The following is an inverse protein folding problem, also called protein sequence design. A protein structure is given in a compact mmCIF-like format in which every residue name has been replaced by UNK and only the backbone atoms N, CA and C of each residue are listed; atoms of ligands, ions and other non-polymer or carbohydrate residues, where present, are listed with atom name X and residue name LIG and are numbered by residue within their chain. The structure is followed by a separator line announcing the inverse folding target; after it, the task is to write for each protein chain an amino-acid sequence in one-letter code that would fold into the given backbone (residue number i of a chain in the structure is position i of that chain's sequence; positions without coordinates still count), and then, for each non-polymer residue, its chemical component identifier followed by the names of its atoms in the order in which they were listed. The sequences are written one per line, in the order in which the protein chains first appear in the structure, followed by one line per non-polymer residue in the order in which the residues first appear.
data_IF_376053347646
#
_entry.id   IF_376053347646
#
_cell.length_a   1.000
_cell.length_b   1.000
_cell.length_c   1.000
_cell.angle_alpha   90.00
_cell.angle_beta   90.00
_cell.angle_gamma   90.00
#
_symmetry.space_group_name_H-M   'P 1'
#
loop_
_entity.id
_entity.type
_entity.pdbx_description
1 polymer ?
#
# COMPACT_ATOMS: atom_id res chain seq x y z
N UNK A 1 -18.01 -6.39 3.35
CA UNK A 1 -17.06 -5.23 3.45
C UNK A 1 -16.87 -5.32 1.70
N UNK A 2 -16.55 -4.17 1.02
CA UNK A 2 -15.63 -3.82 -0.23
C UNK A 2 -14.42 -4.35 -0.83
N UNK A 3 -14.59 -4.57 -1.35
CA UNK A 3 -12.89 -5.24 -1.99
C UNK A 3 -11.43 -4.06 -1.76
N UNK A 4 -10.95 -4.76 -1.38
CA UNK A 4 -9.58 -4.35 -1.35
C UNK A 4 -8.26 -4.81 -1.56
N UNK A 5 -7.16 -4.60 -1.28
CA UNK A 5 -5.59 -4.98 -1.20
C UNK A 5 -5.53 -5.81 0.34
N UNK A 6 -5.08 -6.79 0.52
CA UNK A 6 -4.10 -7.35 1.28
C UNK A 6 -2.94 -7.27 1.12
N UNK A 7 -2.34 -6.77 1.54
CA UNK A 7 -0.31 -6.71 1.67
C UNK A 7 -0.12 -6.62 3.83
N UNK A 8 1.52 -7.42 3.10
CA UNK A 8 2.15 -6.78 4.67
C UNK A 8 2.79 -5.95 4.56
N UNK A 9 3.54 -5.30 5.42
CA UNK A 9 4.57 -4.09 5.34
C UNK A 9 5.47 -4.49 4.38
N UNK A 10 6.00 -5.82 4.53
CA UNK A 10 7.28 -6.04 3.57
C UNK A 10 6.63 -6.00 1.94
N UNK A 11 5.82 -6.47 1.55
CA UNK A 11 4.90 -6.52 0.03
C UNK A 11 4.79 -5.08 -0.24
N UNK A 12 4.51 -4.18 1.01
CA UNK A 12 4.22 -2.69 0.78
C UNK A 12 5.47 -2.05 -0.01
N UNK A 13 6.86 -2.04 1.14
CA UNK A 13 8.06 -1.47 0.71
C UNK A 13 8.47 -2.46 -0.34
N UNK A 14 8.34 -3.63 -1.21
CA UNK A 14 8.92 -4.08 -1.92
C UNK A 14 7.86 -3.72 -3.53
N UNK A 15 6.55 -2.76 -3.26
CA UNK A 15 6.02 -2.69 -4.36
C UNK A 15 6.52 -0.72 -4.72
N UNK A 16 6.62 -0.56 -3.35
CA UNK A 16 7.24 0.68 -3.34
C UNK A 16 8.60 1.08 -4.32
N UNK A 17 9.52 -0.14 -3.40
CA UNK A 17 10.78 -0.64 -4.47
C UNK A 17 10.57 -0.32 -6.40
N UNK A 18 9.42 -1.17 -6.93
CA UNK A 18 9.32 -1.33 -7.76
C UNK A 18 8.94 -0.33 -8.75
N UNK A 19 8.44 0.37 -7.93
CA UNK A 19 7.85 1.64 -8.51
C UNK A 19 8.31 3.12 -8.77
N UNK A 20 8.98 3.12 -7.41
CA UNK A 20 9.19 4.56 -6.97
C UNK A 20 10.85 4.48 -6.75
N UNK A 21 11.77 3.00 -6.78
CA UNK A 21 12.94 2.54 -6.99
C UNK A 21 13.87 2.98 -5.49
N UNK A 22 14.43 2.25 -4.92
CA UNK A 22 15.65 1.94 -3.80
C UNK A 22 15.62 3.61 -3.69
N UNK A 23 15.83 4.97 -4.15
CA UNK A 23 16.15 6.46 -3.06
C UNK A 23 14.96 6.47 -2.71
N UNK A 24 13.85 6.24 -2.96
CA UNK A 24 12.84 6.49 -2.32
C UNK A 24 12.23 5.89 -0.62
N UNK A 25 12.67 4.70 -1.13
CA UNK A 25 12.72 3.29 0.02
C UNK A 25 13.47 3.98 0.57
N UNK A 26 14.77 4.43 0.65
CA UNK A 26 15.94 4.84 1.60
C UNK A 26 15.63 5.95 2.60
N UNK A 27 14.08 6.45 1.85
CA UNK A 27 13.60 7.52 3.36
C UNK A 27 12.87 6.63 4.21
N UNK A 28 12.56 5.32 4.22
CA UNK A 28 12.19 5.04 5.26
C UNK A 28 12.95 4.70 5.96
N UNK A 29 12.48 4.75 7.33
CA UNK A 29 13.07 5.06 8.79
C UNK A 29 12.70 3.75 9.53
N UNK A 30 12.95 2.77 10.07
CA UNK A 30 12.57 1.99 10.81
C UNK A 30 12.88 2.31 11.94
N UNK A 31 11.96 2.66 12.98
CA UNK A 31 11.62 3.13 14.32
C UNK A 31 10.75 1.67 14.68
N UNK A 32 11.17 1.38 15.79
CA UNK A 32 10.06 0.15 16.59
C UNK A 32 9.95 0.80 17.86
N UNK A 33 8.46 0.97 17.61
CA UNK A 33 7.49 1.58 19.26
C UNK A 33 6.68 0.58 19.43
N UNK A 34 7.35 -0.26 20.80
CA UNK A 34 6.63 -0.77 21.64
C UNK A 34 4.73 -0.72 21.86
N UNK A 35 4.82 0.01 22.08
CA UNK A 35 3.06 0.53 22.14
C UNK A 35 2.25 0.57 20.71
N UNK A 36 3.14 1.30 19.79
CA UNK A 36 2.58 0.74 18.18
C UNK A 36 2.37 -0.18 17.87
N UNK A 37 3.51 -1.19 18.23
CA UNK A 37 3.29 -2.83 17.78
C UNK A 37 2.40 -3.50 18.54
N UNK A 38 2.20 -3.09 20.03
CA UNK A 38 0.91 -3.05 20.36
C UNK A 38 -0.62 -3.04 19.57
N UNK A 39 -0.84 -1.84 19.63
CA UNK A 39 -1.73 -1.28 19.14
C UNK A 39 -1.81 -2.02 17.45
N UNK A 40 -1.11 -2.45 16.94
CA UNK A 40 -0.91 -3.02 15.53
C UNK A 40 -1.68 -4.63 15.94
N UNK A 41 -1.60 -4.56 17.26
CA UNK A 41 -2.29 -6.30 16.84
C UNK A 41 -3.69 -6.56 16.90
N UNK A 42 -4.35 -5.41 17.46
CA UNK A 42 -5.21 -5.66 16.82
C UNK A 42 -6.53 -4.94 15.85
N UNK A 43 -5.51 -3.91 14.45
CA UNK A 43 -5.72 -4.31 13.52
C UNK A 43 -5.19 -5.21 12.03
N UNK A 44 -4.82 -6.25 12.71
CA UNK A 44 -4.27 -7.41 11.59
C UNK A 44 -5.34 -8.69 11.27
N UNK A 45 -5.88 -8.23 10.59
CA UNK A 45 -7.17 -8.57 9.83
C UNK A 45 -6.55 -9.63 8.83
N UNK A 46 -7.17 -10.79 9.12
CA UNK A 46 -6.77 -11.74 8.30
C UNK A 46 -7.60 -11.08 6.62
N UNK A 47 -6.64 -11.77 5.42
CA UNK A 47 -7.45 -11.43 3.98
C UNK A 47 -8.58 -12.26 4.03
N UNK A 48 -9.57 -11.43 3.25
CA UNK A 48 -11.05 -11.59 2.61
C UNK A 48 -11.03 -11.16 1.65
N UNK A 49 -12.16 -12.30 0.87
CA UNK A 49 -11.92 -12.07 -0.53
C UNK A 49 -13.59 -11.03 -1.25
N UNK A 50 -14.12 -10.26 -0.01
CA UNK A 50 -15.43 -9.67 0.03
C UNK A 50 -16.03 -9.95 -0.98
N UNK A 51 -16.54 -11.23 -1.21
CA UNK A 51 -17.49 -11.98 -2.30
C UNK A 51 -18.81 -11.33 -2.51
N UNK A 52 -19.48 -10.78 -1.65
CA UNK A 52 -20.67 -10.06 -1.84
C UNK A 52 -20.57 -8.43 -2.54
N UNK A 53 -19.50 -7.39 -1.97
CA UNK A 53 -19.36 -6.49 -3.54
C UNK A 53 -18.85 -7.01 -4.45
N UNK A 54 -18.07 -7.66 -4.42
CA UNK A 54 -17.67 -8.02 -6.09
C UNK A 54 -18.58 -8.67 -7.27
N UNK A 55 -19.83 -9.62 -5.96
CA UNK A 55 -20.95 -9.90 -7.13
C UNK A 55 -21.46 -9.14 -6.93
N UNK A 56 -21.65 -7.74 -6.63
CA UNK A 56 -22.25 -6.43 -6.77
C UNK A 56 -21.91 -5.39 -7.75
N UNK A 57 -20.76 -6.15 -8.59
CA UNK A 57 -19.87 -5.13 -9.97
C UNK A 57 -18.58 -4.20 -9.12
N UNK A 58 -18.38 -4.64 -7.59
CA UNK A 58 -17.35 -3.27 -6.68
C UNK A 58 -16.11 -4.03 -7.22
N UNK A 59 -15.30 -3.24 -7.23
CA UNK A 59 -13.56 -3.62 -8.16
C UNK A 59 -12.70 -2.90 -7.19
N UNK A 60 -11.50 -3.33 -7.33
CA UNK A 60 -10.60 -2.30 -6.73
C UNK A 60 -9.20 -2.94 -7.07
N UNK A 61 -8.27 -2.12 -7.45
CA UNK A 61 -7.07 -2.45 -7.66
C UNK A 61 -6.42 -4.05 -7.42
N UNK A 62 -5.83 -4.65 -8.55
CA UNK A 62 -5.39 -5.97 -7.83
C UNK A 62 -4.18 -5.90 -7.06
N UNK A 63 -3.51 -5.05 -7.11
CA UNK A 63 -1.72 -4.58 -6.46
C UNK A 63 -1.30 -3.96 -5.72
N UNK A 64 -0.39 -3.91 -5.19
CA UNK A 64 -0.33 -2.81 -4.61
C UNK A 64 0.91 -1.59 -5.69
N UNK A 65 1.20 -2.25 -6.09
CA UNK A 65 2.06 -1.62 -7.61
C UNK A 65 0.96 -0.58 -8.04
N UNK A 66 -0.02 -1.04 -8.18
CA UNK A 66 -0.98 -0.29 -8.98
C UNK A 66 -1.92 0.91 -8.25
N UNK A 67 -2.17 0.40 -6.74
CA UNK A 67 -2.20 1.57 -5.44
C UNK A 67 -1.16 2.80 -5.49
N UNK A 68 0.35 2.05 -6.01
CA UNK A 68 1.05 3.58 -5.57
C UNK A 68 0.96 4.34 -7.36
N UNK A 69 1.08 3.19 -8.07
CA UNK A 69 0.78 4.58 -9.75
C UNK A 69 -0.88 4.60 -9.86
N UNK A 70 -1.29 5.20 -8.85
CA UNK A 70 -3.01 5.35 -8.98
C UNK A 70 -2.53 7.05 -8.29
N UNK A 71 -2.11 6.54 -7.34
CA UNK A 71 -1.58 7.60 -6.01
C UNK A 71 -0.96 8.73 -6.76
N UNK A 72 0.13 7.99 -7.43
CA UNK A 72 0.85 9.22 -7.96
C UNK A 72 0.53 9.94 -9.75
N UNK A 73 -0.57 9.29 -10.34
CA UNK A 73 -0.70 9.67 -11.02
C UNK A 73 -2.18 10.79 -10.62
N UNK A 74 -2.64 10.50 -9.66
CA UNK A 74 -3.92 11.09 -9.10
C UNK A 74 -3.78 12.28 -8.09
N UNK A 75 -2.72 12.30 -7.11
CA UNK A 75 -2.25 13.17 -5.97
C UNK A 75 -1.05 13.73 -6.10
N UNK A 76 -0.43 13.02 -7.02
CA UNK A 76 0.86 14.19 -7.69
C UNK A 76 1.02 14.10 -8.89
N UNK A 77 0.11 14.35 -9.63
CA UNK A 77 0.37 14.74 -11.05
C UNK A 77 1.45 14.28 -11.76
N UNK A 78 1.31 12.69 -12.03
CA UNK A 78 2.43 11.91 -12.56
C UNK A 78 3.75 11.80 -11.89
N UNK A 79 4.40 13.11 -10.95
CA UNK A 79 5.53 13.19 -10.46
C UNK A 79 5.81 12.74 -9.28
N UNK A 80 7.15 11.85 -8.87
CA UNK A 80 7.37 11.54 -7.47
C UNK A 80 8.44 12.51 -6.76
N UNK A 81 7.82 13.24 -6.01
CA UNK A 81 8.75 14.25 -4.74
C UNK A 81 10.06 13.31 -4.56
N UNK A 82 10.74 14.13 -4.48
CA UNK A 82 12.14 13.44 -4.94
C UNK A 82 13.08 12.84 -5.75
N UNK A 83 12.66 12.37 -6.87
CA UNK A 83 12.78 11.94 -8.21
C UNK A 83 12.94 13.05 -8.97
N UNK A 84 11.68 13.58 -8.96
CA UNK A 84 11.86 14.84 -10.01
C UNK A 84 12.69 15.77 -9.39
N UNK A 85 13.36 16.78 -10.76
CA UNK A 85 14.05 18.20 -10.35
C UNK A 85 13.40 19.08 -10.43
#
# INVERSE_FOLDING_TARGET
MMPGIYATLGDEIDALRRVAGDKIVGFIKEEIDPFVQEMLTSWNFPRFEAKRARSLGFTCEDSFDELIKTHIADELGGQIPGLTK
#
